data_IF_045374086076
#
_entry.id   IF_045374086076
#
_cell.length_a   1.000
_cell.length_b   1.000
_cell.length_c   1.000
_cell.angle_alpha   90.00
_cell.angle_beta   90.00
_cell.angle_gamma   90.00
#
_symmetry.space_group_name_H-M   'P 1'
#
loop_
_entity.id
_entity.type
_entity.pdbx_description
1 polymer ?
#
# COMPACT_ATOMS: atom_id res chain seq x y z
N UNK A 1 -4.25 -16.06 -1.95
CA UNK A 1 -4.02 -16.23 -3.40
C UNK A 1 -2.72 -17.31 -3.88
N UNK A 2 -1.86 -17.83 -3.01
CA UNK A 2 -0.57 -18.47 -3.36
C UNK A 2 -1.56 -19.92 -3.39
N UNK A 3 -2.68 -20.12 -2.30
CA UNK A 3 -2.93 -21.80 -2.20
C UNK A 3 -3.73 -21.97 -3.42
N UNK A 4 -4.74 -20.60 -4.00
CA UNK A 4 -5.27 -20.67 -5.50
C UNK A 4 -4.76 -20.60 -6.59
N UNK A 5 -3.56 -20.35 -6.67
CA UNK A 5 -2.41 -20.38 -7.80
C UNK A 5 -1.80 -21.61 -7.36
N UNK A 6 -1.59 -22.38 -6.60
CA UNK A 6 -1.15 -23.51 -6.07
C UNK A 6 -2.22 -24.65 -6.78
N UNK A 7 -3.38 -24.52 -6.23
CA UNK A 7 -4.63 -25.60 -6.74
C UNK A 7 -4.69 -25.40 -8.75
N UNK A 8 -4.80 -24.06 -9.06
CA UNK A 8 -4.83 -24.03 -10.38
C UNK A 8 -3.57 -24.62 -11.08
N UNK A 9 -2.39 -24.73 -10.68
CA UNK A 9 -1.06 -25.04 -11.25
C UNK A 9 -1.20 -26.84 -11.17
N UNK A 10 -1.91 -27.30 -10.25
CA UNK A 10 -2.04 -28.61 -9.81
C UNK A 10 -3.16 -29.17 -10.83
N UNK A 11 -4.03 -28.58 -11.10
CA UNK A 11 -4.91 -28.62 -12.51
C UNK A 11 -4.81 -28.50 -13.50
N UNK A 12 -3.76 -28.04 -13.86
CA UNK A 12 -3.23 -27.76 -15.28
C UNK A 12 -1.79 -28.58 -15.80
N UNK A 13 -1.37 -28.84 -14.45
CA UNK A 13 -0.13 -29.67 -14.62
C UNK A 13 -0.55 -31.10 -14.55
N UNK A 14 -2.00 -31.73 -13.70
CA UNK A 14 -2.45 -32.79 -14.14
C UNK A 14 -2.89 -32.96 -15.90
N UNK A 15 -3.16 -32.03 -15.75
CA UNK A 15 -3.97 -32.17 -17.46
C UNK A 15 -2.42 -31.86 -18.69
N UNK A 16 -1.97 -31.29 -18.57
CA UNK A 16 -0.69 -31.03 -18.90
C UNK A 16 0.68 -32.53 -19.34
N UNK A 17 0.77 -33.39 -18.01
CA UNK A 17 0.99 -34.35 -17.67
C UNK A 17 0.06 -35.49 -18.08
N UNK A 18 -1.17 -35.88 -18.26
CA UNK A 18 -1.89 -36.85 -19.24
C UNK A 18 -1.66 -36.59 -20.35
N UNK A 19 -1.85 -35.56 -20.86
CA UNK A 19 -1.80 -35.11 -22.39
C UNK A 19 -0.31 -35.46 -22.75
N UNK A 20 0.86 -35.36 -21.86
CA UNK A 20 1.84 -35.46 -22.25
C UNK A 20 1.95 -37.70 -22.50
N UNK A 21 1.85 -38.25 -21.57
CA UNK A 21 1.25 -39.52 -21.47
C UNK A 21 0.48 -39.95 -22.34
N UNK A 22 -0.61 -39.14 -22.92
CA UNK A 22 -1.50 -39.46 -23.92
C UNK A 22 -0.68 -39.37 -25.44
N UNK A 23 0.25 -38.66 -25.59
CA UNK A 23 1.35 -38.12 -26.63
C UNK A 23 2.00 -39.11 -26.99
N UNK A 24 3.28 -39.70 -25.26
CA UNK A 24 3.62 -40.72 -25.12
C UNK A 24 3.59 -42.11 -25.74
N UNK A 25 2.69 -42.45 -25.18
CA UNK A 25 1.60 -43.71 -25.36
C UNK A 25 1.72 -44.13 -27.30
N UNK A 26 1.12 -43.01 -27.44
CA UNK A 26 0.96 -43.04 -29.49
C UNK A 26 2.26 -43.02 -29.60
N UNK A 27 3.51 -42.41 -29.17
CA UNK A 27 4.81 -42.81 -29.94
C UNK A 27 5.65 -44.23 -29.74
N UNK A 28 5.18 -44.76 -28.18
CA UNK A 28 5.49 -46.14 -27.80
C UNK A 28 5.16 -47.16 -28.80
N UNK A 29 3.66 -46.72 -29.06
CA UNK A 29 2.94 -48.11 -29.74
C UNK A 29 3.63 -48.09 -31.25
N UNK A 30 4.45 -47.43 -32.13
CA UNK A 30 4.46 -47.23 -33.45
C UNK A 30 6.14 -47.67 -33.11
N UNK A 31 6.92 -47.49 -32.36
CA UNK A 31 8.21 -48.23 -32.29
C UNK A 31 8.49 -48.58 -31.04
N UNK A 32 8.98 -50.14 -30.83
CA UNK A 32 9.24 -51.11 -29.30
C UNK A 32 10.45 -50.39 -29.18
N UNK A 33 11.30 -50.16 -30.30
CA UNK A 33 12.94 -49.78 -29.59
C UNK A 33 12.98 -48.08 -28.85
N UNK A 34 11.79 -47.19 -29.05
CA UNK A 34 12.05 -45.97 -28.67
C UNK A 34 11.42 -46.20 -26.74
N UNK A 35 10.57 -47.41 -26.42
CA UNK A 35 10.29 -47.16 -25.07
C UNK A 35 11.25 -46.42 -24.05
N UNK A 36 12.17 -46.99 -24.06
CA UNK A 36 13.07 -46.67 -22.91
C UNK A 36 13.52 -44.71 -22.77
N UNK A 37 13.34 -44.44 -24.44
CA UNK A 37 13.63 -42.71 -24.36
C UNK A 37 12.33 -42.19 -24.21
N UNK A 38 11.13 -42.70 -24.43
CA UNK A 38 10.13 -42.82 -24.05
C UNK A 38 10.01 -42.31 -22.10
N UNK A 39 10.31 -43.50 -21.48
CA UNK A 39 10.32 -42.87 -20.35
C UNK A 39 10.91 -42.43 -19.33
N UNK A 40 12.15 -41.93 -20.32
CA UNK A 40 13.37 -40.87 -19.56
C UNK A 40 12.71 -39.65 -19.75
N UNK A 41 11.66 -39.27 -20.94
CA UNK A 41 11.24 -38.42 -21.28
C UNK A 41 10.03 -37.79 -20.14
N UNK A 42 9.17 -38.67 -19.99
CA UNK A 42 8.13 -38.53 -18.83
C UNK A 42 8.37 -38.32 -17.65
N UNK A 43 9.92 -39.07 -17.10
CA UNK A 43 10.44 -38.79 -15.82
C UNK A 43 10.91 -37.07 -15.86
N UNK A 44 11.80 -36.57 -17.18
CA UNK A 44 12.14 -35.04 -17.11
C UNK A 44 10.74 -34.51 -16.81
N UNK A 45 9.74 -34.41 -17.51
CA UNK A 45 8.75 -33.97 -17.43
C UNK A 45 7.85 -33.29 -16.47
N UNK A 46 7.72 -34.83 -15.31
CA UNK A 46 7.44 -34.87 -13.90
C UNK A 46 8.39 -33.84 -13.15
N UNK A 47 9.88 -34.17 -13.17
CA UNK A 47 10.59 -33.18 -12.77
C UNK A 47 10.54 -32.15 -13.00
N UNK A 48 10.42 -31.40 -14.44
CA UNK A 48 10.30 -30.02 -14.62
C UNK A 48 9.09 -29.83 -14.20
N UNK A 49 7.77 -30.14 -14.08
CA UNK A 49 7.03 -29.61 -13.54
C UNK A 49 7.51 -29.35 -11.89
N UNK A 50 7.56 -30.43 -11.14
CA UNK A 50 7.61 -30.27 -9.71
C UNK A 50 9.01 -28.95 -9.28
N UNK A 51 9.89 -28.92 -10.06
CA UNK A 51 10.44 -27.64 -10.69
C UNK A 51 9.94 -26.16 -10.27
N UNK A 52 9.49 -26.41 -11.52
CA UNK A 52 8.47 -25.59 -12.00
C UNK A 52 7.39 -24.95 -10.73
N UNK A 53 6.44 -25.76 -9.84
CA UNK A 53 5.97 -26.01 -8.80
C UNK A 53 6.75 -24.83 -7.72
N UNK A 54 7.76 -25.51 -7.39
CA UNK A 54 8.68 -25.01 -6.07
C UNK A 54 8.83 -23.51 -6.53
N UNK A 55 9.94 -23.58 -7.99
CA UNK A 55 9.86 -22.03 -8.21
C UNK A 55 8.31 -21.11 -7.88
N UNK A 56 7.36 -21.52 -8.57
CA UNK A 56 6.23 -20.74 -8.48
C UNK A 56 5.37 -20.10 -7.26
N UNK A 57 5.82 -21.28 -5.91
CA UNK A 57 5.53 -21.09 -4.89
C UNK A 57 6.43 -20.27 -3.84
N UNK A 58 7.86 -20.54 -4.35
CA UNK A 58 8.69 -19.58 -3.62
C UNK A 58 8.45 -18.08 -4.20
N UNK A 59 8.47 -18.30 -5.23
CA UNK A 59 8.29 -16.81 -6.16
C UNK A 59 7.33 -15.83 -5.36
N UNK A 60 5.57 -16.57 -5.17
CA UNK A 60 5.17 -16.10 -4.64
C UNK A 60 5.03 -15.89 -3.37
N UNK A 61 5.10 -16.47 -2.57
CA UNK A 61 5.34 -15.81 -1.12
C UNK A 61 6.36 -14.90 -0.92
N UNK A 62 7.35 -14.93 -1.59
CA UNK A 62 8.46 -13.62 -1.91
C UNK A 62 7.84 -12.33 -2.31
N UNK A 63 7.09 -12.19 -3.53
CA UNK A 63 6.31 -11.31 -3.89
C UNK A 63 5.37 -10.70 -2.97
N UNK A 64 4.47 -11.57 -1.99
CA UNK A 64 3.05 -11.95 -1.40
C UNK A 64 4.05 -10.88 -0.19
N UNK A 65 5.18 -11.40 0.24
CA UNK A 65 5.25 -10.89 1.42
C UNK A 65 6.19 -9.36 1.26
N UNK A 66 7.06 -9.17 0.36
CA UNK A 66 7.59 -7.66 -0.15
C UNK A 66 6.49 -7.05 -0.40
N UNK A 67 5.23 -7.17 -0.99
CA UNK A 67 3.84 -6.43 -1.23
C UNK A 67 3.05 -6.08 0.29
N UNK A 68 3.08 -7.25 0.98
CA UNK A 68 2.59 -6.71 2.49
C UNK A 68 3.35 -5.82 3.03
N UNK A 69 4.89 -6.01 3.34
CA UNK A 69 5.56 -5.30 3.96
C UNK A 69 5.80 -3.62 3.40
N UNK A 70 5.29 -3.48 1.88
CA UNK A 70 4.89 -2.11 1.25
C UNK A 70 4.05 -1.25 1.63
N UNK A 71 2.79 -2.02 2.00
CA UNK A 71 1.74 -1.54 2.39
C UNK A 71 1.35 -1.14 3.71
N UNK A 72 1.78 -2.48 4.52
CA UNK A 72 1.05 -2.48 5.71
C UNK A 72 1.79 -1.30 6.59
N UNK A 73 3.19 -0.92 6.72
CA UNK A 73 3.55 0.21 7.45
C UNK A 73 3.21 1.64 6.96
N UNK A 74 3.17 1.93 5.53
CA UNK A 74 2.63 3.24 5.12
C UNK A 74 1.06 3.41 5.60
N UNK A 75 0.05 2.31 5.86
CA UNK A 75 -1.38 2.57 6.21
C UNK A 75 -1.11 3.19 7.61
N UNK A 76 -0.29 2.24 8.90
CA UNK A 76 -0.41 3.45 9.99
C UNK A 76 0.29 4.83 9.91
N UNK A 77 0.97 5.06 8.94
CA UNK A 77 1.06 6.65 8.72
C UNK A 77 0.24 7.06 8.50
N UNK A 78 -0.60 7.26 7.56
CA UNK A 78 -1.79 7.39 6.59
C UNK A 78 -2.90 7.34 8.10
N UNK A 79 -3.22 6.40 8.31
CA UNK A 79 -4.56 6.35 9.59
C UNK A 79 -4.07 7.31 10.99
N UNK A 80 -2.40 7.50 11.46
CA UNK A 80 -2.31 8.56 12.43
C UNK A 80 -2.24 9.80 11.22
N UNK A 81 -2.50 9.98 10.83
CA UNK A 81 -2.44 11.38 9.54
C UNK A 81 -4.05 11.64 9.68
N UNK A 82 -4.79 11.10 9.55
CA UNK A 82 -6.19 10.73 9.76
C UNK A 82 -6.69 11.54 10.94
N UNK A 83 -6.09 10.66 11.91
CA UNK A 83 -6.63 10.94 13.54
C UNK A 83 -5.85 12.39 13.75
N UNK A 84 -4.88 13.09 13.32
CA UNK A 84 -4.06 14.01 14.04
C UNK A 84 -5.25 15.04 12.76
N UNK A 85 -5.32 14.88 11.59
CA UNK A 85 -6.38 15.99 10.81
C UNK A 85 -8.39 16.01 11.79
N UNK A 86 -8.33 15.08 12.25
CA UNK A 86 -9.49 15.07 12.78
C UNK A 86 -10.12 15.76 14.42
N UNK A 87 -8.43 15.36 14.82
CA UNK A 87 -8.57 16.16 15.91
C UNK A 87 -7.93 17.87 16.01
N UNK A 88 -8.19 18.17 14.73
CA UNK A 88 -7.57 19.47 14.09
C UNK A 88 -6.31 19.93 14.53
N UNK A 89 -5.21 18.83 14.62
CA UNK A 89 -3.68 19.37 14.34
C UNK A 89 -3.41 19.26 12.54
N UNK A 90 -3.12 20.06 12.15
CA UNK A 90 -3.17 19.99 10.98
C UNK A 90 -0.74 20.18 10.77
N UNK A 91 -0.67 18.96 11.26
CA UNK A 91 0.85 18.57 10.76
C UNK A 91 1.18 18.45 9.41
N UNK A 92 1.98 18.33 8.51
CA UNK A 92 2.46 17.55 7.37
C UNK A 92 3.38 16.55 8.12
N UNK A 93 2.81 15.34 6.91
CA UNK A 93 3.21 13.75 7.12
C UNK A 93 4.80 13.80 6.92
N UNK A 94 5.46 12.92 7.70
CA UNK A 94 6.87 12.33 6.94
C UNK A 94 6.68 12.02 5.41
N UNK A 95 7.71 12.13 5.13
CA UNK A 95 7.73 11.51 3.46
C UNK A 95 7.55 9.81 3.72
N UNK A 96 7.15 8.97 2.92
CA UNK A 96 7.42 7.75 2.78
C UNK A 96 8.62 7.02 2.38
N UNK A 97 8.99 5.63 2.91
CA UNK A 97 10.16 4.87 2.50
C UNK A 97 10.48 5.20 0.78
N UNK A 98 11.19 5.14 -0.10
CA UNK A 98 11.55 5.27 -1.08
C UNK A 98 10.34 4.25 -2.28
N UNK A 99 10.83 3.02 -1.54
CA UNK A 99 9.67 1.60 -1.77
C UNK A 99 8.46 1.60 -1.35
N UNK A 100 7.96 2.60 -0.58
CA UNK A 100 6.27 2.45 -0.34
C UNK A 100 5.36 2.85 -1.41
N UNK A 101 4.16 2.43 -1.68
CA UNK A 101 3.43 2.51 -2.17
C UNK A 101 2.51 4.13 -2.07
N UNK A 102 2.68 4.37 -1.47
CA UNK A 102 1.15 5.61 -1.19
C UNK A 102 1.85 6.49 -0.67
N UNK A 103 3.09 7.21 -2.13
CA UNK A 103 3.72 8.30 -1.74
C UNK A 103 2.55 9.38 -2.37
N UNK A 104 1.93 9.53 -3.69
CA UNK A 104 1.16 9.74 -4.13
C UNK A 104 0.05 10.56 -2.89
N UNK A 105 -0.59 9.14 -2.28
CA UNK A 105 -1.63 9.83 -1.37
C UNK A 105 -1.66 10.48 -0.17
N UNK A 106 0.14 10.08 0.16
CA UNK A 106 0.56 11.38 1.20
C UNK A 106 1.12 12.44 0.41
N UNK A 107 0.86 12.63 -0.43
CA UNK A 107 1.24 14.50 -1.34
C UNK A 107 -0.33 14.90 -1.50
N UNK A 108 -1.12 14.34 -1.40
CA UNK A 108 -2.32 14.83 -1.77
C UNK A 108 -2.89 15.12 -0.50
N UNK A 109 -2.93 14.29 0.55
CA UNK A 109 -3.37 14.71 2.23
C UNK A 109 -2.11 16.04 2.57
N UNK A 110 -1.15 16.11 2.18
CA UNK A 110 0.02 17.41 2.54
C UNK A 110 -0.72 18.64 1.88
N UNK A 111 -1.45 18.18 0.70
CA UNK A 111 -1.79 19.50 -0.20
C UNK A 111 -3.38 19.68 0.74
N UNK A 112 -3.82 18.88 1.36
CA UNK A 112 -5.11 19.74 2.08
C UNK A 112 -4.51 20.08 3.38
N UNK A 113 -3.33 19.48 4.45
CA UNK A 113 -2.93 20.31 5.07
C UNK A 113 -2.52 21.57 5.05
N UNK A 114 -1.95 21.73 4.07
CA UNK A 114 -1.30 23.16 3.29
C UNK A 114 -2.34 24.14 2.88
N UNK A 115 -3.49 23.58 2.39
CA UNK A 115 -4.61 24.64 2.49
C UNK A 115 -5.17 24.63 3.71
N UNK A 116 -5.40 24.00 4.71
CA UNK A 116 -6.10 24.23 5.98
C UNK A 116 -5.25 24.66 6.90
N UNK A 117 -3.67 25.04 6.68
CA UNK A 117 -3.31 25.68 7.36
C UNK A 117 -2.98 27.05 6.96
N UNK A 118 -3.07 27.79 5.66
CA UNK A 118 -2.92 28.78 4.79
C UNK A 118 -4.39 29.57 5.40
N UNK A 119 -5.64 28.67 5.37
CA UNK A 119 -6.26 29.26 5.78
C UNK A 119 -6.82 29.64 7.53
N UNK A 120 -6.15 28.85 8.24
CA UNK A 120 -6.04 29.23 9.96
C UNK A 120 -4.94 30.75 9.66
N UNK A 121 -4.19 30.11 9.24
CA UNK A 121 -2.71 31.75 8.95
C UNK A 121 -3.46 32.50 8.54
N UNK A 122 -4.43 32.98 7.44
CA UNK A 122 -5.40 33.73 7.40
C UNK A 122 -6.06 34.61 8.48
N UNK A 123 -7.15 33.20 8.87
CA UNK A 123 -8.26 33.98 10.11
C UNK A 123 -7.25 34.17 11.17
N UNK A 124 -5.79 34.06 11.57
CA UNK A 124 -5.30 34.90 12.50
C UNK A 124 -4.80 36.02 12.07
N UNK A 125 -4.63 36.69 10.94
CA UNK A 125 -3.72 37.95 10.48
C UNK A 125 -5.59 38.83 10.74
N UNK A 126 -6.27 38.19 10.24
CA UNK A 126 -7.76 38.95 10.42
C UNK A 126 -7.89 39.27 11.61
N UNK A 127 -8.05 38.33 13.06
CA UNK A 127 -8.04 38.32 14.15
C UNK A 127 -7.24 39.25 14.71
N UNK A 128 -6.12 39.77 14.51
CA UNK A 128 -4.95 40.62 14.42
C UNK A 128 -5.61 42.11 14.12
N UNK A 129 -5.91 42.36 12.85
CA UNK A 129 -6.39 43.21 12.30
C UNK A 129 -7.72 43.66 13.20
N UNK A 130 -8.20 42.87 13.50
CA UNK A 130 -9.76 42.87 14.26
C UNK A 130 -9.17 43.56 15.83
N UNK A 131 -8.65 43.29 16.11
CA UNK A 131 -7.73 43.37 17.44
C UNK A 131 -7.47 44.64 17.73
N UNK A 132 -6.42 45.17 16.72
CA UNK A 132 -5.95 46.42 16.33
C UNK A 132 -6.98 47.95 16.32
N UNK A 133 -8.15 47.48 15.22
CA UNK A 133 -9.18 48.45 15.44
C UNK A 133 -9.60 48.69 16.76
N UNK A 134 -9.86 47.61 17.82
CA UNK A 134 -10.97 47.96 18.85
C UNK A 134 -10.40 47.80 20.20
N UNK A 135 -8.73 47.95 19.89
CA UNK A 135 -7.95 47.83 21.01
C UNK A 135 -8.22 49.30 21.80
N UNK A 136 -8.18 50.51 21.35
CA UNK A 136 -8.92 51.68 22.44
C UNK A 136 -10.57 51.88 23.08
N UNK A 137 -10.92 50.92 22.33
CA UNK A 137 -12.73 50.96 22.53
C UNK A 137 -12.79 49.68 23.45
N UNK A 138 -12.00 48.26 23.55
CA UNK A 138 -12.97 46.59 23.59
C UNK A 138 -12.19 46.95 25.35
N UNK A 139 -13.54 46.20 25.63
CA UNK A 139 -13.67 45.89 27.48
C UNK A 139 -12.51 44.80 27.53
N UNK A 140 -12.28 44.52 28.59
CA UNK A 140 -11.37 43.53 29.15
C UNK A 140 -11.95 41.86 28.89
N UNK A 141 -12.85 41.69 28.75
CA UNK A 141 -13.74 40.88 28.70
C UNK A 141 -13.64 40.21 26.88
N UNK A 142 -13.35 41.21 26.00
CA UNK A 142 -13.72 40.80 24.63
C UNK A 142 -11.92 40.95 24.38
N UNK A 143 -10.99 41.58 24.80
CA UNK A 143 -9.54 40.96 24.90
C UNK A 143 -9.01 39.84 24.89
N UNK A 144 -9.80 39.54 26.62
CA UNK A 144 -9.88 37.73 27.00
C UNK A 144 -10.03 37.29 25.69
N UNK A 145 -11.41 36.93 25.20
CA UNK A 145 -12.03 35.96 24.16
C UNK A 145 -11.07 36.19 22.66
N UNK A 146 -10.89 37.36 22.81
CA UNK A 146 -10.10 37.55 21.24
C UNK A 146 -8.45 36.67 21.34
N UNK A 147 -8.10 36.68 22.52
CA UNK A 147 -6.55 36.09 23.07
C UNK A 147 -6.65 34.56 23.20
N UNK A 148 -7.83 34.29 23.78
CA UNK A 148 -8.18 32.42 23.61
C UNK A 148 -8.51 32.07 22.26
N UNK A 149 -8.87 33.21 21.52
CA UNK A 149 -9.24 32.21 20.25
C UNK A 149 -8.07 32.34 19.33
N UNK A 150 -7.88 33.45 19.70
CA UNK A 150 -5.86 33.19 18.91
C UNK A 150 -4.96 31.91 19.00
N UNK A 151 -5.60 32.02 20.40
CA UNK A 151 -4.40 31.00 20.94
C UNK A 151 -5.34 29.37 20.29
N UNK A 152 -6.42 29.16 20.52
CA UNK A 152 -7.26 27.79 20.05
C UNK A 152 -6.74 27.78 18.36
N UNK A 153 -6.64 28.80 17.51
CA UNK A 153 -6.55 28.80 16.23
C UNK A 153 -5.07 28.56 16.07
N UNK A 154 -4.22 28.80 16.46
CA UNK A 154 -2.47 28.72 16.86
C UNK A 154 -2.54 27.45 17.08
N UNK A 155 -3.11 26.67 18.04
CA UNK A 155 -2.78 25.43 18.57
C UNK A 155 -3.39 24.33 17.33
N UNK A 156 -3.84 24.59 16.62
CA UNK A 156 -4.02 23.65 15.22
C UNK A 156 -3.11 23.65 14.42
N UNK A 157 -2.32 24.38 14.35
CA UNK A 157 -1.37 24.58 13.07
C UNK A 157 0.24 24.40 13.82
N UNK A 158 0.24 24.69 15.26
CA UNK A 158 1.60 24.62 16.46
C UNK A 158 0.84 23.47 17.61
N UNK A 159 0.58 22.58 17.02
CA UNK A 159 0.09 21.76 18.62
C UNK A 159 1.06 21.62 19.45
#
# INVERSE_FOLDING_TARGET
MVLVCSIVYLILGYYFYTTSLDNTDLLAVRSFELKGVVEAEDNFTLLALLIAFVVQVGSLFVLGTLLTHRIVGPTFVIARALDNLSTGRYQFMRPLRKKDEFHEFIDRINTVVRILREGVSEDLKVLEQVEAAIEPTASAELRELLSRTKEQKNRLINP
#
